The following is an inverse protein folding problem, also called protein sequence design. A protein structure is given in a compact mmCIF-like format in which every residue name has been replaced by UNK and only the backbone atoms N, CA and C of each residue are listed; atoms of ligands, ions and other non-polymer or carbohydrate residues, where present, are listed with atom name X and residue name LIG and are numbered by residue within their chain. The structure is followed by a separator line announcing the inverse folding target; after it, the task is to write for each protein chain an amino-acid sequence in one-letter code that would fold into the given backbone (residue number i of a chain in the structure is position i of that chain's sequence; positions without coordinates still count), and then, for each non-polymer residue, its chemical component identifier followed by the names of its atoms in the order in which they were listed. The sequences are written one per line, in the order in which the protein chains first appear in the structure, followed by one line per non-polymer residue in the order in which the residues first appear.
data_IF_302793943851
#
_entry.id   IF_302793943851
#
_cell.length_a   1.000
_cell.length_b   1.000
_cell.length_c   1.000
_cell.angle_alpha   90.00
_cell.angle_beta   90.00
_cell.angle_gamma   90.00
#
_symmetry.space_group_name_H-M   'P 1'
#
loop_
_entity.id
_entity.type
_entity.pdbx_description
1 polymer ?
#
# COMPACT_ATOMS: atom_id res chain seq x y z
N UNK A 1 -13.82 4.58 -0.39
CA UNK A 1 -14.77 4.07 -0.14
C UNK A 1 -15.63 3.49 -1.97
N UNK A 2 -16.42 4.50 -2.28
CA UNK A 2 -16.88 4.01 -4.04
C UNK A 2 -16.18 3.16 -4.30
N UNK A 3 -15.01 3.02 -4.88
CA UNK A 3 -14.32 2.24 -5.60
C UNK A 3 -13.90 1.04 -5.28
N UNK A 4 -14.18 0.70 -3.73
CA UNK A 4 -14.02 -0.59 -3.09
C UNK A 4 -15.04 -1.61 -3.71
N UNK A 5 -16.77 -0.65 -3.55
CA UNK A 5 -18.21 -0.98 -4.08
C UNK A 5 -17.98 -1.54 -5.09
N UNK A 6 -17.73 -0.57 -6.25
CA UNK A 6 -17.85 -1.55 -7.66
C UNK A 6 -17.22 -2.45 -7.90
N UNK A 7 -15.91 -3.09 -7.16
CA UNK A 7 -15.36 -3.71 -7.06
C UNK A 7 -15.82 -5.05 -6.19
N UNK A 8 -16.59 -4.53 -4.89
CA UNK A 8 -17.65 -5.56 -4.22
C UNK A 8 -18.34 -6.28 -5.33
N UNK A 9 -18.83 -5.19 -6.08
CA UNK A 9 -20.83 -5.42 -7.00
C UNK A 9 -19.86 -6.78 -8.15
N UNK A 10 -18.36 -6.53 -8.07
CA UNK A 10 -17.80 -7.27 -9.35
C UNK A 10 -17.63 -8.82 -9.03
N UNK A 11 -17.34 -8.86 -7.61
CA UNK A 11 -17.05 -10.28 -7.01
C UNK A 11 -18.66 -10.96 -7.11
N UNK A 12 -19.12 -10.22 -6.70
CA UNK A 12 -20.48 -11.12 -6.15
C UNK A 12 -20.80 -11.80 -7.82
N UNK A 13 -20.82 -10.72 -9.04
CA UNK A 13 -21.41 -11.25 -10.36
C UNK A 13 -20.47 -11.59 -10.94
N UNK A 14 -19.27 -12.54 -10.72
CA UNK A 14 -18.44 -13.12 -11.58
C UNK A 14 -18.53 -14.43 -11.13
N UNK A 15 -18.91 -15.31 -12.20
CA UNK A 15 -19.38 -16.62 -11.96
C UNK A 15 -17.95 -17.39 -11.23
N UNK A 16 -18.18 -18.11 -10.22
CA UNK A 16 -17.25 -18.98 -9.91
C UNK A 16 -16.70 -18.33 -8.84
N UNK A 17 -16.13 -16.80 -8.89
CA UNK A 17 -15.80 -16.09 -7.90
C UNK A 17 -16.88 -16.01 -6.49
N UNK A 18 -17.86 -15.88 -6.97
CA UNK A 18 -19.23 -15.73 -6.47
C UNK A 18 -19.36 -16.67 -4.94
N UNK A 19 -18.81 -17.90 -5.18
CA UNK A 19 -18.65 -19.03 -4.16
C UNK A 19 -17.57 -18.71 -3.36
N UNK A 20 -16.86 -17.69 -3.19
CA UNK A 20 -15.68 -17.70 -2.36
C UNK A 20 -16.09 -15.83 -1.87
N UNK A 21 -16.41 -16.14 -0.45
CA UNK A 21 -17.22 -15.18 0.32
C UNK A 21 -16.06 -14.46 1.37
N UNK A 22 -15.82 -13.31 1.83
CA UNK A 22 -15.09 -12.83 2.31
C UNK A 22 -15.87 -12.74 4.14
N UNK A 23 -15.41 -13.05 5.30
CA UNK A 23 -15.67 -12.35 6.44
C UNK A 23 -16.05 -11.68 6.76
N UNK A 24 -15.05 -10.88 6.37
CA UNK A 24 -15.24 -9.09 6.96
C UNK A 24 -15.02 -8.33 5.70
N UNK A 25 -16.51 -7.48 5.86
CA UNK A 25 -16.52 -6.50 4.43
C UNK A 25 -15.38 -5.75 4.28
N UNK A 26 -15.32 -5.56 3.03
CA UNK A 26 -14.11 -4.92 2.32
C UNK A 26 -14.48 -3.38 3.03
N UNK A 27 -13.82 -2.49 3.27
CA UNK A 27 -13.64 -1.05 3.65
C UNK A 27 -12.41 -0.36 2.89
N UNK A 28 -12.93 0.69 2.57
CA UNK A 28 -11.18 1.40 2.54
C UNK A 28 -11.08 1.32 3.97
N UNK A 29 -9.27 1.94 4.47
CA UNK A 29 -8.74 2.49 5.28
C UNK A 29 -9.38 3.63 6.01
N UNK A 30 -9.58 4.03 7.14
CA UNK A 30 -10.07 5.28 7.82
C UNK A 30 -9.16 6.63 7.38
N UNK A 31 -9.58 7.30 7.78
CA UNK A 31 -8.82 9.06 6.98
C UNK A 31 -7.10 8.61 8.26
N UNK A 32 -7.12 8.59 9.72
CA UNK A 32 -6.29 8.83 10.36
C UNK A 32 -5.17 7.57 10.23
N UNK A 33 -6.09 6.28 9.22
CA UNK A 33 -4.93 5.30 9.09
C UNK A 33 -4.75 5.28 7.91
N UNK A 34 -4.90 5.88 7.02
CA UNK A 34 -4.52 5.83 5.29
C UNK A 34 -3.56 7.51 5.75
N UNK A 35 -3.67 8.21 6.74
CA UNK A 35 -2.05 9.10 7.23
C UNK A 35 -0.88 8.57 7.66
N UNK A 36 -1.02 7.61 8.14
CA UNK A 36 -0.53 6.69 8.99
C UNK A 36 0.26 5.99 8.12
N UNK A 37 -0.24 4.85 7.59
CA UNK A 37 0.19 4.02 6.35
C UNK A 37 1.13 5.04 5.60
N UNK A 38 0.26 6.29 4.93
CA UNK A 38 0.70 6.91 4.34
C UNK A 38 2.47 7.64 4.60
N UNK A 39 2.83 7.93 5.94
CA UNK A 39 3.94 8.52 6.56
C UNK A 39 4.81 7.35 6.88
N UNK A 40 4.34 6.07 7.10
CA UNK A 40 5.10 5.01 7.08
C UNK A 40 6.25 4.98 6.13
N UNK A 41 5.49 4.77 4.64
CA UNK A 41 6.21 4.77 3.58
C UNK A 41 7.14 5.99 3.34
N UNK A 42 6.21 6.90 3.54
CA UNK A 42 7.18 8.41 2.96
C UNK A 42 8.43 8.14 3.94
N UNK A 43 8.28 8.24 5.22
CA UNK A 43 9.39 7.88 5.47
C UNK A 43 10.33 6.92 5.48
N UNK A 44 10.33 5.41 5.16
CA UNK A 44 10.55 4.53 4.76
C UNK A 44 11.57 4.90 3.46
N UNK A 45 10.72 5.41 2.59
CA UNK A 45 10.93 5.55 1.49
C UNK A 45 12.25 6.91 1.28
N UNK A 46 12.15 7.80 2.21
CA UNK A 46 12.88 8.96 2.06
C UNK A 46 14.45 8.64 2.92
N UNK A 47 13.83 7.92 3.80
CA UNK A 47 15.60 6.79 4.70
C UNK A 47 16.13 6.23 3.81
N UNK A 48 15.51 4.89 3.12
CA UNK A 48 16.49 4.44 2.64
C UNK A 48 16.35 4.64 1.10
N UNK A 49 16.44 5.93 0.64
CA UNK A 49 16.48 6.57 -0.83
C UNK A 49 18.02 7.37 -0.71
N UNK A 50 17.62 8.04 0.24
CA UNK A 50 19.06 9.27 0.68
C UNK A 50 20.45 8.17 1.42
N UNK A 51 19.87 6.99 2.12
CA UNK A 51 21.22 6.09 2.59
C UNK A 51 21.71 5.45 1.28
N UNK A 52 20.76 4.87 0.42
CA UNK A 52 21.94 4.58 -0.64
C UNK A 52 22.43 5.72 -1.47
N UNK A 53 22.16 6.45 -1.25
CA UNK A 53 22.40 7.51 -2.06
C UNK A 53 23.86 7.74 -1.19
N UNK A 54 24.02 8.01 0.00
CA UNK A 54 24.98 8.46 1.00
C UNK A 54 25.91 7.63 0.34
N UNK A 55 25.98 5.56 0.37
CA UNK A 55 26.83 4.89 0.25
C UNK A 55 27.23 5.23 -0.83
N UNK A 56 26.72 5.09 -1.63
CA UNK A 56 26.96 4.60 -2.79
C UNK A 56 27.96 6.53 -3.24
N UNK A 57 27.74 7.31 -2.79
CA UNK A 57 28.43 8.89 -3.35
C UNK A 57 29.76 8.79 -2.33
N UNK A 58 29.68 7.86 -1.09
CA UNK A 58 30.59 8.18 0.14
C UNK A 58 31.97 7.03 -0.57
N UNK A 59 31.04 5.53 -0.86
CA UNK A 59 31.77 4.30 -0.72
C UNK A 59 32.73 4.13 -1.71
N UNK A 60 32.58 4.89 -3.10
CA UNK A 60 33.24 4.74 -4.30
C UNK A 60 34.32 6.00 -4.24
N UNK A 61 34.36 6.72 -3.33
CA UNK A 61 35.45 7.69 -3.56
C UNK A 61 36.74 7.13 -2.41
N UNK A 62 36.04 6.56 -0.98
CA UNK A 62 37.38 6.78 -0.36
C UNK A 62 37.14 4.99 -0.16
N UNK A 63 36.85 3.99 -0.73
CA UNK A 63 36.97 2.42 -0.60
C UNK A 63 38.15 2.01 -2.04
#
# INVERSE_FOLDING_TARGET
QELIETLVWAHERTPLANLVRWKDKPVALSIVQARVVGLAHFTVGYVVTYAAFLIASTAGKFG
#
